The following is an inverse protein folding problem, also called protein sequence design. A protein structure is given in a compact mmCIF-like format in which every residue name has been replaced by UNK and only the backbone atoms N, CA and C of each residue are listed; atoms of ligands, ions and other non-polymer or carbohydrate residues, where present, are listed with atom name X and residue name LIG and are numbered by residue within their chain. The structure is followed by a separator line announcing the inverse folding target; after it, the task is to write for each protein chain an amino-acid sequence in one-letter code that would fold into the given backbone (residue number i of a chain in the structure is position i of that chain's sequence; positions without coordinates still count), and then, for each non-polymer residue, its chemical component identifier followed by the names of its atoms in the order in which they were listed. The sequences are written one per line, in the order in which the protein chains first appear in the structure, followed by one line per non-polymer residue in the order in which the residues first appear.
data_IF_874160682765
#
_entry.id   IF_874160682765
#
_cell.length_a   1.000
_cell.length_b   1.000
_cell.length_c   1.000
_cell.angle_alpha   90.00
_cell.angle_beta   90.00
_cell.angle_gamma   90.00
#
_symmetry.space_group_name_H-M   'P 1'
#
loop_
_entity.id
_entity.type
_entity.pdbx_description
1 polymer ?
#
# COMPACT_ATOMS: atom_id res chain seq x y z
N UNK A 1 12.39 -1.34 -3.63
CA UNK A 1 12.29 0.28 -3.23
C UNK A 1 11.05 0.94 -4.38
N UNK A 2 10.14 1.70 -4.58
CA UNK A 2 9.08 2.03 -6.25
C UNK A 2 9.97 3.51 -6.45
N UNK A 3 10.89 3.31 -7.13
CA UNK A 3 11.77 4.75 -8.30
C UNK A 3 10.66 4.87 -8.37
N UNK A 4 10.64 6.54 -8.76
CA UNK A 4 10.26 7.75 -10.19
C UNK A 4 10.45 7.02 -10.91
N UNK A 5 9.81 6.78 -11.99
CA UNK A 5 10.62 6.55 -13.44
C UNK A 5 10.71 7.82 -13.91
N UNK A 6 11.04 7.96 -15.30
CA UNK A 6 11.13 9.61 -16.28
C UNK A 6 9.67 9.98 -16.17
N UNK A 7 9.22 10.83 -16.42
CA UNK A 7 8.15 11.87 -16.55
C UNK A 7 7.59 11.27 -17.69
N UNK A 8 6.53 10.37 -17.07
CA UNK A 8 5.50 9.96 -18.39
C UNK A 8 5.64 8.45 -18.58
N UNK A 9 6.34 7.84 -17.97
CA UNK A 9 6.72 6.49 -17.74
C UNK A 9 5.88 5.38 -16.30
N UNK A 10 4.92 6.44 -15.51
CA UNK A 10 4.48 5.71 -14.42
C UNK A 10 5.33 5.23 -13.57
N UNK A 11 4.52 4.64 -12.17
CA UNK A 11 5.58 4.07 -11.18
C UNK A 11 6.22 2.68 -11.37
N UNK A 12 6.84 2.48 -11.69
CA UNK A 12 7.73 1.09 -11.85
C UNK A 12 8.62 0.58 -10.65
N UNK A 13 7.89 -0.66 -9.91
CA UNK A 13 8.57 -1.08 -8.57
C UNK A 13 6.75 -1.45 -7.55
N UNK A 14 7.11 -2.54 -6.66
CA UNK A 14 6.37 -2.18 -5.45
C UNK A 14 6.78 -0.75 -4.31
N UNK A 15 5.56 -0.87 -3.82
CA UNK A 15 6.02 0.15 -2.35
C UNK A 15 6.63 -0.48 -1.35
N UNK A 16 7.80 -0.80 -1.21
CA UNK A 16 8.62 -1.45 -0.65
C UNK A 16 8.14 -1.07 1.06
N UNK A 17 8.20 0.28 1.16
CA UNK A 17 8.16 1.15 2.20
C UNK A 17 6.68 1.29 3.35
N UNK A 18 5.49 0.31 2.70
CA UNK A 18 4.12 0.07 2.55
C UNK A 18 3.83 -1.59 2.44
N UNK A 19 3.40 -1.69 3.87
CA UNK A 19 2.38 -3.26 3.76
C UNK A 19 0.80 -2.47 3.49
N UNK A 20 0.21 -3.45 3.41
CA UNK A 20 -1.38 -3.71 3.95
C UNK A 20 -1.70 -4.95 4.55
N UNK A 21 -3.00 -4.60 5.23
CA UNK A 21 -3.44 -5.67 6.18
C UNK A 21 -4.92 -5.91 6.05
N UNK A 22 -5.64 -6.46 6.06
CA UNK A 22 -7.38 -6.48 6.19
C UNK A 22 -7.66 -6.36 7.92
N UNK A 23 -8.17 -5.06 8.10
CA UNK A 23 -8.72 -4.73 9.33
C UNK A 23 -9.57 -5.52 9.52
N UNK A 24 -10.26 -5.70 10.85
CA UNK A 24 -11.52 -6.47 11.28
C UNK A 24 -12.76 -5.84 11.01
N UNK A 25 -12.95 -4.82 10.55
CA UNK A 25 -14.03 -4.15 9.57
C UNK A 25 -14.17 -4.43 7.88
N UNK A 26 -13.19 -5.86 7.22
CA UNK A 26 -13.07 -5.80 6.02
C UNK A 26 -12.12 -5.07 5.13
N UNK A 27 -12.14 -4.02 5.29
CA UNK A 27 -10.95 -2.81 4.71
C UNK A 27 -9.77 -3.05 5.15
N UNK A 28 -9.52 -2.86 3.44
CA UNK A 28 -7.60 -2.59 3.34
C UNK A 28 -7.21 -1.74 4.13
N UNK A 29 -5.99 -1.65 4.85
CA UNK A 29 -5.26 -0.77 5.66
C UNK A 29 -3.97 -0.61 5.83
N UNK A 30 -3.65 0.82 5.13
CA UNK A 30 -2.05 0.58 5.32
C UNK A 30 -1.38 0.61 6.35
N UNK A 31 -0.30 0.23 6.20
CA UNK A 31 0.69 0.38 7.25
C UNK A 31 2.26 0.81 6.54
N UNK A 32 2.65 1.76 7.32
CA UNK A 32 4.03 1.98 7.50
C UNK A 32 4.93 1.12 7.89
N UNK A 33 6.16 0.22 6.73
CA UNK A 33 6.67 -0.43 7.19
C UNK A 33 7.68 -0.39 8.32
N UNK A 34 8.44 0.98 8.41
CA UNK A 34 9.40 1.33 8.86
C UNK A 34 9.45 1.60 10.47
N UNK A 35 8.04 2.55 10.38
CA UNK A 35 7.51 3.08 11.42
C UNK A 35 6.25 2.28 12.17
N UNK A 36 5.90 1.07 11.62
CA UNK A 36 4.53 0.42 12.10
C UNK A 36 3.08 1.63 12.10
N UNK A 37 3.14 2.60 11.69
CA UNK A 37 1.67 3.32 11.91
C UNK A 37 1.08 3.50 10.79
N UNK A 38 -0.15 3.09 10.85
CA UNK A 38 -1.32 3.31 10.22
C UNK A 38 -1.46 4.62 9.19
N UNK A 39 -1.74 4.34 8.10
CA UNK A 39 -1.17 5.20 7.23
C UNK A 39 -2.87 6.10 6.96
N UNK A 40 -3.31 4.24 6.04
CA UNK A 40 -4.67 5.08 5.30
C UNK A 40 -5.73 3.52 5.66
N UNK A 41 -6.93 3.67 5.57
CA UNK A 41 -8.13 2.67 5.26
C UNK A 41 -8.81 2.92 3.98
N UNK A 42 -8.54 1.95 3.35
CA UNK A 42 -9.59 1.99 2.42
C UNK A 42 -10.65 1.85 2.15
N UNK A 43 -11.80 3.11 2.19
CA UNK A 43 -13.69 2.74 2.07
C UNK A 43 -13.88 2.74 0.80
N UNK A 44 -13.33 3.13 -0.40
CA UNK A 44 -13.46 3.27 -1.92
C UNK A 44 -14.04 1.90 -2.32
N UNK A 45 -12.87 0.79 -1.89
CA UNK A 45 -13.58 -0.60 -2.17
C UNK A 45 -13.05 -1.41 -0.88
N UNK A 46 -13.76 -2.66 -1.36
CA UNK A 46 -13.35 -4.07 -0.73
C UNK A 46 -11.90 -4.83 -1.52
N UNK A 47 -11.36 -3.82 -2.28
CA UNK A 47 -9.85 -4.85 -2.55
C UNK A 47 -8.76 -4.39 -2.36
N UNK A 48 -7.91 -4.62 -2.12
CA UNK A 48 -6.57 -4.47 -2.01
C UNK A 48 -6.02 -2.96 -2.27
N UNK A 49 -5.30 -2.24 -1.84
CA UNK A 49 -4.31 -1.56 -2.39
C UNK A 49 -3.38 -1.88 -4.05
N UNK A 50 -4.26 -1.53 -5.04
CA UNK A 50 -2.96 -1.58 -6.52
C UNK A 50 -1.43 -1.23 -5.86
N UNK A 51 -0.62 -2.33 -5.91
CA UNK A 51 0.82 -2.09 -5.73
C UNK A 51 1.33 -1.86 -4.58
N UNK A 52 0.72 -2.04 -3.44
CA UNK A 52 1.35 -2.22 -2.00
C UNK A 52 1.15 -3.54 -1.85
N UNK A 53 2.01 -4.41 -1.27
CA UNK A 53 2.47 -5.49 -0.12
C UNK A 53 1.55 -5.84 0.31
N UNK A 54 1.11 -7.23 0.66
CA UNK A 54 0.10 -8.02 1.66
C UNK A 54 1.17 -8.08 2.46
N UNK A 55 0.88 -7.92 3.77
CA UNK A 55 1.34 -8.45 4.88
C UNK A 55 1.05 -9.89 4.61
N UNK A 56 1.65 -10.95 5.37
CA UNK A 56 1.60 -12.47 6.00
C UNK A 56 1.10 -12.46 7.01
#
# INVERSE_FOLDING_TARGET
MAKNGPTGGGRQGQVANRSQFQAPNGNWTKRDTETGRIMDQKTSSPNPFKGVRKEK
#
